data_IF_962023930784
#
_entry.id   IF_962023930784
#
_cell.length_a   1.000
_cell.length_b   1.000
_cell.length_c   1.000
_cell.angle_alpha   90.00
_cell.angle_beta   90.00
_cell.angle_gamma   90.00
#
_symmetry.space_group_name_H-M   'P 1'
#
loop_
_entity.id
_entity.type
_entity.pdbx_description
1 polymer ?
#
# COMPACT_ATOMS: atom_id res chain seq x y z
N UNK A 1 37.56 11.01 12.33
CA UNK A 1 36.44 10.50 12.86
C UNK A 1 35.84 11.92 13.43
N UNK A 2 35.10 12.26 12.48
CA UNK A 2 33.71 12.24 13.32
C UNK A 2 32.26 12.28 11.98
N UNK A 3 31.67 11.24 12.21
CA UNK A 3 30.59 10.44 11.64
C UNK A 3 29.65 11.86 11.94
N UNK A 4 29.40 12.44 10.94
CA UNK A 4 28.09 13.40 10.83
C UNK A 4 27.15 12.69 11.17
N UNK A 5 26.16 12.67 12.40
CA UNK A 5 24.90 12.71 12.87
C UNK A 5 23.80 12.43 11.40
N UNK A 6 23.51 11.09 11.42
CA UNK A 6 21.90 10.18 10.86
C UNK A 6 20.60 11.03 11.59
N UNK A 7 21.09 11.58 12.37
CA UNK A 7 19.69 12.26 13.32
C UNK A 7 19.31 13.45 13.03
N UNK A 8 18.47 13.27 11.87
CA UNK A 8 17.03 14.30 11.55
C UNK A 8 16.83 14.22 9.81
N UNK A 9 16.44 12.89 9.48
CA UNK A 9 15.31 12.66 8.87
C UNK A 9 14.17 12.79 9.21
N UNK A 10 13.46 13.47 9.51
CA UNK A 10 11.86 13.22 9.93
C UNK A 10 11.16 12.40 9.09
N UNK A 11 10.99 11.13 8.96
CA UNK A 11 10.00 10.36 8.62
C UNK A 11 8.52 10.73 8.97
N UNK A 12 7.94 11.96 8.48
CA UNK A 12 6.98 12.80 8.88
C UNK A 12 5.63 11.73 8.55
N UNK A 13 5.82 11.41 7.70
CA UNK A 13 4.38 10.60 7.10
C UNK A 13 4.29 8.78 8.08
N UNK A 14 2.90 8.94 8.55
CA UNK A 14 2.92 7.38 8.88
C UNK A 14 2.13 6.36 8.49
N UNK A 15 2.12 6.35 6.89
CA UNK A 15 1.85 5.42 5.73
C UNK A 15 2.48 4.24 6.52
N UNK A 16 1.46 3.26 6.76
CA UNK A 16 2.24 1.52 6.92
C UNK A 16 2.11 0.66 6.01
N UNK A 17 3.38 0.60 5.50
CA UNK A 17 3.53 -0.21 4.05
C UNK A 17 4.41 -2.45 4.67
N UNK A 18 3.70 -2.73 3.77
CA UNK A 18 4.13 -3.96 3.91
C UNK A 18 4.24 -5.01 3.10
N UNK A 19 6.01 -4.80 2.09
CA UNK A 19 6.44 -5.14 1.46
C UNK A 19 6.60 -6.82 1.09
N UNK A 20 6.16 -8.04 0.30
CA UNK A 20 6.23 -8.93 -0.19
C UNK A 20 6.55 -9.26 -1.59
N UNK A 21 7.82 -10.05 -1.69
CA UNK A 21 8.12 -10.57 -2.87
C UNK A 21 7.51 -11.92 -2.81
N UNK A 22 6.92 -12.14 -3.78
CA UNK A 22 5.81 -13.14 -4.21
C UNK A 22 6.01 -13.75 -5.56
N UNK A 23 6.02 -15.19 -5.80
CA UNK A 23 6.23 -15.56 -6.80
C UNK A 23 4.54 -15.05 -7.82
N UNK A 24 3.35 -15.18 -6.94
CA UNK A 24 2.51 -14.50 -7.72
C UNK A 24 1.36 -13.85 -6.28
N UNK A 25 0.69 -13.03 -6.82
CA UNK A 25 -0.67 -12.79 -6.66
C UNK A 25 -1.66 -12.58 -6.95
N UNK A 26 -2.90 -13.45 -6.45
CA UNK A 26 -4.10 -13.70 -6.95
C UNK A 26 -4.76 -13.05 -6.09
N UNK A 27 -6.35 -12.65 -6.87
CA UNK A 27 -7.05 -11.73 -5.98
C UNK A 27 -8.80 -11.88 -6.35
N UNK A 28 -9.76 -12.03 -5.77
CA UNK A 28 -10.75 -11.88 -6.21
C UNK A 28 -12.06 -10.91 -5.24
N UNK A 29 -12.23 -9.99 -6.10
CA UNK A 29 -13.55 -9.11 -5.57
C UNK A 29 -14.76 -9.35 -5.15
N UNK A 30 -14.94 -9.56 -4.31
CA UNK A 30 -16.48 -10.18 -3.72
C UNK A 30 -17.28 -9.13 -2.96
N UNK A 31 -17.65 -8.76 -2.02
CA UNK A 31 -18.36 -7.53 -1.84
C UNK A 31 -18.04 -6.08 -1.18
N UNK A 32 -18.57 -4.96 -1.54
CA UNK A 32 -18.37 -3.95 -0.89
C UNK A 32 -17.96 -4.08 0.79
N UNK A 33 -16.81 -3.27 0.79
CA UNK A 33 -16.25 -3.50 2.16
C UNK A 33 -16.78 -1.94 2.81
N UNK A 34 -16.96 -1.21 1.98
CA UNK A 34 -17.60 0.15 2.39
C UNK A 34 -18.87 1.04 1.28
N UNK A 35 -19.53 1.48 2.31
CA UNK A 35 -20.70 1.72 1.06
C UNK A 35 -20.75 2.81 -0.40
N UNK A 36 -19.52 3.49 -0.15
CA UNK A 36 -19.20 4.66 -1.61
C UNK A 36 -17.58 3.76 -1.64
N UNK A 37 -17.43 2.54 -2.03
CA UNK A 37 -15.97 2.15 -2.65
C UNK A 37 -16.22 1.68 -3.99
N UNK A 38 -14.83 2.07 -4.93
CA UNK A 38 -15.09 2.40 -6.07
C UNK A 38 -15.71 0.99 -6.73
N UNK A 39 -16.36 1.14 -7.98
CA UNK A 39 -16.73 0.55 -8.87
C UNK A 39 -15.49 -0.62 -9.51
N UNK A 40 -15.43 -1.47 -9.64
CA UNK A 40 -14.54 -2.57 -10.12
C UNK A 40 -15.23 -3.06 -11.51
N UNK A 41 -14.31 -2.52 -12.37
CA UNK A 41 -15.03 -3.31 -13.83
C UNK A 41 -14.55 -4.98 -13.93
N UNK A 42 -15.63 -5.51 -14.29
CA UNK A 42 -16.19 -7.07 -15.39
C UNK A 42 -15.21 -8.30 -14.96
N UNK A 43 -13.69 -7.29 -16.01
CA UNK A 43 -12.24 -8.02 -16.14
C UNK A 43 -11.72 -8.04 -15.12
N UNK A 44 -11.85 -6.76 -13.92
CA UNK A 44 -11.19 -6.74 -12.78
C UNK A 44 -11.44 -7.40 -12.16
N UNK A 45 -12.26 -8.04 -11.94
CA UNK A 45 -12.76 -8.92 -10.32
C UNK A 45 -12.18 -9.78 -9.73
N UNK A 46 -11.46 -10.55 -10.59
CA UNK A 46 -10.25 -11.34 -10.34
C UNK A 46 -8.82 -11.52 -11.70
N UNK A 47 -7.94 -11.24 -10.48
CA UNK A 47 -6.36 -11.35 -11.38
C UNK A 47 -5.50 -11.82 -10.86
N UNK A 48 -4.53 -12.67 -11.78
CA UNK A 48 -3.70 -13.46 -11.35
C UNK A 48 -2.37 -12.43 -11.93
N UNK A 49 -1.09 -12.21 -11.17
CA UNK A 49 0.21 -11.58 -11.64
C UNK A 49 1.04 -12.76 -11.23
N UNK A 50 1.98 -13.05 -11.62
CA UNK A 50 3.77 -13.87 -11.30
C UNK A 50 5.12 -12.75 -11.33
N UNK A 51 5.60 -13.36 -10.61
CA UNK A 51 6.62 -12.64 -10.18
C UNK A 51 6.36 -11.44 -10.03
N UNK A 52 5.94 -10.54 -8.52
CA UNK A 52 5.52 -9.68 -7.95
C UNK A 52 6.05 -9.11 -6.82
N UNK A 53 6.00 -7.97 -6.68
CA UNK A 53 6.21 -7.35 -5.03
C UNK A 53 4.79 -6.56 -4.76
N UNK A 54 4.11 -7.47 -4.14
CA UNK A 54 2.96 -7.04 -3.14
C UNK A 54 3.60 -5.62 -2.14
N UNK A 55 2.27 -4.86 -2.71
CA UNK A 55 2.90 -3.71 -1.35
C UNK A 55 1.19 -3.32 -0.65
N UNK A 56 0.73 -3.78 0.56
CA UNK A 56 -0.07 -3.79 1.07
C UNK A 56 0.10 -2.14 1.92
N UNK A 57 -0.84 -1.25 1.51
CA UNK A 57 -0.53 0.08 1.83
C UNK A 57 -1.89 0.56 3.08
N UNK A 58 -1.41 1.53 3.98
CA UNK A 58 -2.68 1.30 4.98
C UNK A 58 -2.24 3.14 5.17
N UNK A 59 -3.22 3.76 4.74
CA UNK A 59 -3.61 5.60 5.63
C UNK A 59 -3.52 5.81 6.43
N UNK A 60 -3.02 6.49 7.40
CA UNK A 60 -3.47 6.64 8.48
C UNK A 60 -4.06 8.29 8.46
N UNK A 61 -4.73 8.84 9.26
CA UNK A 61 -6.08 10.27 9.14
C UNK A 61 -4.67 11.31 9.12
N UNK A 62 -3.19 11.44 9.82
CA UNK A 62 -2.51 12.35 9.94
C UNK A 62 -1.36 12.53 8.20
N UNK A 63 -1.36 11.72 7.71
CA UNK A 63 -0.98 11.60 6.13
C UNK A 63 -2.08 12.87 5.05
N UNK A 64 -3.48 13.33 5.18
CA UNK A 64 -4.25 13.93 4.95
C UNK A 64 -3.52 15.32 5.06
N UNK A 65 -2.70 15.69 6.09
CA UNK A 65 -2.36 17.21 6.94
C UNK A 65 -1.34 18.14 5.62
N UNK A 66 -0.53 16.85 4.68
CA UNK A 66 0.75 17.28 4.37
C UNK A 66 0.34 17.45 3.12
N UNK A 67 -0.19 18.82 2.52
CA UNK A 67 -1.07 19.52 1.11
C UNK A 67 0.52 20.55 0.71
#
# INVERSE_FOLDING_TARGET
>A
MNTACLTSIPVRSRLKLLFIHSDYLEYEVKEEAIPSAEDVAEGDRRVKVDEVLVVFCSVEGRDEEDE
#
